data_IF_608808654770
#
_entry.id   IF_608808654770
#
_cell.length_a   1.000
_cell.length_b   1.000
_cell.length_c   1.000
_cell.angle_alpha   90.00
_cell.angle_beta   90.00
_cell.angle_gamma   90.00
#
_symmetry.space_group_name_H-M   'P 1'
#
loop_
_entity.id
_entity.type
_entity.pdbx_description
1 polymer ?
#
# COMPACT_ATOMS: atom_id res chain seq x y z
N UNK A 1 -7.15 -23.47 36.96
CA UNK A 1 -8.34 -22.23 36.30
C UNK A 1 -7.27 -21.69 34.94
N UNK A 2 -7.68 -22.38 33.68
CA UNK A 2 -6.75 -22.29 32.76
C UNK A 2 -7.64 -20.81 31.64
N UNK A 3 -6.79 -20.00 31.59
CA UNK A 3 -7.33 -18.83 31.31
C UNK A 3 -7.73 -18.75 29.57
N UNK A 4 -8.84 -19.20 29.03
CA UNK A 4 -9.26 -19.24 27.92
C UNK A 4 -9.44 -17.51 27.69
N UNK A 5 -8.15 -17.26 26.91
CA UNK A 5 -8.40 -15.55 26.30
C UNK A 5 -8.39 -15.98 24.59
N UNK A 6 -9.72 -16.13 24.19
CA UNK A 6 -10.12 -15.49 22.74
C UNK A 6 -10.08 -14.45 22.65
N UNK A 7 -9.31 -13.93 21.98
CA UNK A 7 -9.19 -12.37 21.88
C UNK A 7 -8.59 -12.49 20.43
N UNK A 8 -9.08 -11.88 19.15
CA UNK A 8 -8.85 -11.69 17.87
C UNK A 8 -8.05 -12.44 16.96
N UNK A 9 -9.56 -12.93 16.60
CA UNK A 9 -9.52 -13.43 15.16
C UNK A 9 -10.25 -11.88 13.88
N UNK A 10 -9.14 -11.27 13.78
CA UNK A 10 -9.83 -9.89 12.95
C UNK A 10 -8.69 -9.86 11.37
N UNK A 11 -7.73 -10.98 11.79
CA UNK A 11 -6.47 -11.00 10.40
C UNK A 11 -6.07 -12.35 10.01
N UNK A 12 -6.03 -12.98 9.08
CA UNK A 12 -6.05 -14.24 8.48
C UNK A 12 -4.20 -14.32 8.50
N UNK A 13 -3.78 -14.86 9.43
CA UNK A 13 -2.39 -15.15 8.84
C UNK A 13 -2.18 -16.07 8.20
N UNK A 14 -1.33 -15.54 7.02
CA UNK A 14 -0.99 -16.12 5.50
C UNK A 14 0.36 -16.30 6.31
N UNK A 15 1.25 -17.41 5.65
CA UNK A 15 2.66 -17.59 5.79
C UNK A 15 2.94 -16.96 4.24
N UNK A 16 3.86 -16.00 3.75
CA UNK A 16 4.44 -16.24 2.73
C UNK A 16 5.75 -16.85 2.05
N UNK A 17 5.42 -17.71 1.08
CA UNK A 17 6.83 -17.98 0.83
C UNK A 17 8.21 -16.98 0.50
N UNK A 18 7.44 -15.92 0.48
CA UNK A 18 8.36 -15.24 -0.33
C UNK A 18 8.25 -13.68 0.57
N UNK A 19 8.73 -13.52 1.62
CA UNK A 19 8.80 -12.26 2.58
C UNK A 19 9.50 -10.92 2.33
N UNK A 20 10.26 -11.30 1.45
CA UNK A 20 11.04 -9.86 0.48
C UNK A 20 11.13 -9.41 -0.42
N UNK A 21 10.47 -10.13 -1.69
CA UNK A 21 9.88 -9.48 -2.67
C UNK A 21 9.57 -8.59 -3.09
N UNK A 22 9.98 -7.68 -4.27
CA UNK A 22 9.57 -6.88 -4.24
C UNK A 22 9.62 -5.28 -3.04
N UNK A 23 10.39 -6.23 -2.12
CA UNK A 23 10.62 -5.27 -1.13
C UNK A 23 11.72 -4.35 -0.31
N UNK A 24 12.51 -3.56 -1.61
CA UNK A 24 13.09 -2.12 -1.85
C UNK A 24 13.24 -0.70 -1.66
N UNK A 25 13.88 -0.57 -0.66
CA UNK A 25 13.93 1.18 -0.26
C UNK A 25 13.33 2.08 -1.52
N UNK A 26 14.64 1.88 -2.77
CA UNK A 26 14.20 3.12 -3.79
C UNK A 26 12.86 2.40 -4.28
N UNK A 27 11.77 1.20 -4.18
CA UNK A 27 10.59 1.34 -4.49
C UNK A 27 9.55 2.10 -3.76
N UNK A 28 9.75 1.73 -2.42
CA UNK A 28 8.98 2.69 -1.12
C UNK A 28 9.15 4.59 -1.23
N UNK A 29 10.27 4.97 -1.78
CA UNK A 29 10.18 6.43 -1.83
C UNK A 29 10.04 6.87 -3.39
N UNK A 30 10.34 6.10 -4.26
CA UNK A 30 9.90 6.11 -5.88
C UNK A 30 8.62 5.66 -6.36
N UNK A 31 7.82 5.28 -5.76
CA UNK A 31 6.76 4.77 -6.41
C UNK A 31 5.23 5.66 -5.47
N UNK A 32 5.91 5.93 -4.34
CA UNK A 32 4.64 7.16 -3.83
C UNK A 32 5.25 8.72 -4.60
N UNK A 33 6.71 8.83 -4.98
CA UNK A 33 7.05 9.93 -5.72
C UNK A 33 6.41 10.16 -7.11
N UNK A 34 5.86 9.02 -7.94
CA UNK A 34 5.66 8.80 -9.20
C UNK A 34 4.18 8.90 -9.13
N UNK A 35 3.47 8.11 -7.62
CA UNK A 35 1.97 8.71 -7.40
C UNK A 35 1.61 10.49 -7.20
N UNK A 36 2.32 10.86 -6.44
CA UNK A 36 2.20 12.34 -6.97
C UNK A 36 2.17 12.96 -8.26
N UNK A 37 3.16 12.83 -8.58
CA UNK A 37 3.43 14.01 -9.90
C UNK A 37 2.47 13.18 -10.88
N UNK A 38 1.84 12.12 -10.94
CA UNK A 38 0.74 11.44 -11.62
C UNK A 38 -0.60 11.96 -11.29
N UNK A 39 -0.71 12.17 -9.85
CA UNK A 39 -2.16 12.71 -9.51
C UNK A 39 -2.35 14.39 -9.91
N UNK A 40 -0.68 15.02 -9.72
CA UNK A 40 -0.80 16.33 -10.31
C UNK A 40 -1.16 16.66 -11.81
N UNK A 41 -0.33 16.05 -12.25
CA UNK A 41 -0.40 15.49 -13.89
C UNK A 41 -1.67 15.60 -14.22
N UNK A 42 -2.51 14.51 -13.53
CA UNK A 42 -3.86 13.97 -14.57
C UNK A 42 -4.68 15.42 -13.66
N UNK A 43 -5.05 15.36 -12.80
CA UNK A 43 -5.96 16.46 -12.33
C UNK A 43 -5.76 17.44 -13.01
N UNK A 44 -4.28 18.35 -13.40
CA UNK A 44 -4.45 19.41 -14.26
C UNK A 44 -4.47 19.38 -15.31
N UNK A 45 -4.34 18.45 -15.42
CA UNK A 45 -4.67 17.69 -17.42
C UNK A 45 -5.91 17.85 -17.66
N UNK A 46 -6.62 16.66 -17.02
CA UNK A 46 -7.93 16.12 -16.88
C UNK A 46 -8.88 17.07 -16.74
N UNK A 47 -8.58 18.35 -15.65
CA UNK A 47 -9.66 19.58 -15.81
C UNK A 47 -9.64 20.73 -16.59
N UNK A 48 -8.19 20.56 -17.23
CA UNK A 48 -8.03 21.69 -18.62
C UNK A 48 -8.57 21.17 -19.86
N UNK A 49 -9.16 19.56 -19.98
CA UNK A 49 -9.53 19.07 -21.35
C UNK A 49 -11.27 19.76 -20.94
N UNK A 50 -11.47 19.13 -19.24
CA UNK A 50 -13.13 19.40 -19.70
C UNK A 50 -13.64 20.88 -19.73
N UNK A 51 -12.82 21.56 -19.17
CA UNK A 51 -13.30 23.16 -19.19
C UNK A 51 -13.04 23.68 -20.98
#
# INVERSE_FOLDING_TARGET
MALNSSTEDGIKRIQDDCPRAGRHSYIFVMIPTLYSIIFVVGIFGNSLVVI
#
